data_IF_928212221994
#
_entry.id   IF_928212221994
#
_cell.length_a   1.000
_cell.length_b   1.000
_cell.length_c   1.000
_cell.angle_alpha   90.00
_cell.angle_beta   90.00
_cell.angle_gamma   90.00
#
_symmetry.space_group_name_H-M   'P 1'
#
loop_
_entity.id
_entity.type
_entity.pdbx_description
1 polymer ?
#
# COMPACT_ATOMS: atom_id res chain seq x y z
N UNK A 1 15.11 -37.91 -7.99
CA UNK A 1 13.78 -37.28 -6.94
C UNK A 1 14.66 -36.24 -7.15
N UNK A 2 13.63 -34.98 -7.09
CA UNK A 2 14.11 -33.57 -6.91
C UNK A 2 15.11 -33.64 -5.95
N UNK A 3 16.17 -32.55 -6.31
CA UNK A 3 16.86 -32.36 -4.68
C UNK A 3 16.10 -31.72 -3.30
N UNK A 4 16.03 -32.35 -2.23
CA UNK A 4 15.47 -31.69 -1.23
C UNK A 4 15.55 -30.25 -0.75
N UNK A 5 16.50 -29.49 -0.85
CA UNK A 5 17.23 -28.38 -1.03
C UNK A 5 16.21 -27.65 -2.07
N UNK A 6 16.37 -28.16 -3.27
CA UNK A 6 15.77 -27.18 -4.21
C UNK A 6 14.09 -26.76 -3.84
N UNK A 7 13.79 -27.69 -3.55
CA UNK A 7 12.11 -28.02 -2.78
C UNK A 7 11.51 -27.04 -2.02
N UNK A 8 12.57 -27.16 -0.66
CA UNK A 8 12.92 -26.19 0.66
C UNK A 8 12.52 -24.40 -0.63
N UNK A 9 13.65 -24.53 -1.06
CA UNK A 9 13.59 -22.79 -2.01
C UNK A 9 12.92 -22.91 -2.45
N UNK A 10 12.23 -23.39 -3.51
CA UNK A 10 10.94 -22.99 -3.95
C UNK A 10 9.61 -22.62 -3.57
N UNK A 11 9.78 -23.49 -2.20
CA UNK A 11 8.59 -23.39 -1.25
C UNK A 11 8.43 -21.96 -0.21
N UNK A 12 9.79 -21.22 -0.52
CA UNK A 12 10.13 -19.98 0.09
C UNK A 12 10.17 -18.93 -0.70
N UNK A 13 10.42 -18.73 -2.23
CA UNK A 13 9.99 -17.80 -2.91
C UNK A 13 9.32 -16.86 -2.34
N UNK A 14 8.21 -16.87 -2.43
CA UNK A 14 7.50 -15.85 -1.79
C UNK A 14 7.72 -14.95 -0.62
N UNK A 15 8.50 -15.59 0.33
CA UNK A 15 8.83 -15.15 1.45
C UNK A 15 9.97 -14.39 1.32
N UNK A 16 11.06 -14.84 0.55
CA UNK A 16 12.20 -13.69 0.04
C UNK A 16 11.76 -12.80 -0.52
N UNK A 17 10.71 -12.61 -1.58
CA UNK A 17 10.23 -12.06 -2.24
C UNK A 17 9.65 -11.01 -1.39
N UNK A 18 9.20 -10.99 -0.28
CA UNK A 18 8.77 -9.96 0.55
C UNK A 18 10.14 -9.65 1.50
N UNK A 19 10.76 -10.34 1.90
CA UNK A 19 11.95 -9.92 2.13
C UNK A 19 12.73 -8.97 1.41
N UNK A 20 12.97 -9.01 0.52
CA UNK A 20 13.45 -8.52 -0.92
C UNK A 20 12.74 -6.97 -0.60
N UNK A 21 11.03 -6.83 -0.60
CA UNK A 21 10.57 -5.49 -0.96
C UNK A 21 11.06 -4.88 0.10
N UNK A 22 11.49 -4.99 1.40
CA UNK A 22 11.60 -4.22 2.07
C UNK A 22 13.30 -3.79 2.20
N UNK A 23 14.34 -4.49 1.93
CA UNK A 23 16.04 -4.35 1.98
C UNK A 23 16.61 -3.15 0.99
N UNK A 24 15.71 -2.94 -0.11
CA UNK A 24 16.55 -1.64 -0.65
C UNK A 24 16.01 -0.28 0.18
N UNK A 25 15.05 -0.28 0.97
CA UNK A 25 14.74 0.93 1.77
C UNK A 25 15.99 1.36 2.56
N UNK A 26 16.82 0.78 2.63
CA UNK A 26 17.87 1.20 3.21
C UNK A 26 18.57 1.82 3.03
N UNK A 27 18.21 2.74 1.39
CA UNK A 27 19.08 3.20 0.89
C UNK A 27 18.21 4.94 1.51
N UNK A 28 16.93 4.73 1.77
CA UNK A 28 16.30 6.24 2.45
C UNK A 28 17.11 6.54 3.80
N UNK A 29 18.38 5.75 4.05
CA UNK A 29 18.51 6.25 5.42
C UNK A 29 20.30 6.88 4.37
N UNK A 30 20.45 7.20 3.35
CA UNK A 30 22.10 7.87 3.12
C UNK A 30 21.17 9.50 2.85
N UNK A 31 22.67 10.31 2.58
CA UNK A 31 22.29 11.94 2.58
C UNK A 31 21.55 12.20 1.50
N UNK A 32 21.44 11.21 0.08
CA UNK A 32 20.91 11.49 -0.79
C UNK A 32 19.68 10.78 -0.92
N UNK A 33 19.57 10.30 0.28
CA UNK A 33 18.47 8.55 0.27
C UNK A 33 16.86 9.41 0.08
N UNK A 34 16.33 10.73 0.27
CA UNK A 34 14.80 10.95 -0.61
C UNK A 34 14.86 10.93 -2.14
N UNK A 35 15.95 10.87 -2.63
CA UNK A 35 15.90 11.05 -4.27
C UNK A 35 15.45 9.02 -5.14
N UNK A 36 15.85 8.53 -4.04
CA UNK A 36 15.49 6.80 -4.57
C UNK A 36 13.93 6.78 -3.83
N UNK A 37 13.18 7.52 -3.29
CA UNK A 37 11.88 7.58 -2.31
C UNK A 37 11.32 7.00 -3.57
N UNK A 38 10.52 7.87 -4.66
CA UNK A 38 9.65 7.52 -5.46
C UNK A 38 9.58 5.88 -6.50
N UNK A 39 11.36 5.68 -6.87
CA UNK A 39 11.37 4.30 -7.13
C UNK A 39 11.14 3.29 -6.64
N UNK A 40 11.28 3.36 -4.77
CA UNK A 40 11.53 2.51 -3.67
C UNK A 40 9.57 1.99 -3.64
N UNK A 41 9.08 3.28 -3.49
CA UNK A 41 7.52 3.20 -3.66
C UNK A 41 6.95 2.68 -4.76
N UNK A 42 7.36 2.44 -5.56
CA UNK A 42 7.23 1.74 -7.13
C UNK A 42 7.64 0.54 -6.64
N UNK A 43 9.06 0.06 -6.60
CA UNK A 43 9.42 -0.96 -6.23
C UNK A 43 8.89 -2.06 -5.20
N UNK A 44 8.42 -1.40 -3.71
CA UNK A 44 8.08 -1.93 -2.94
C UNK A 44 6.28 -2.72 -3.20
N UNK A 45 5.85 -1.32 -3.82
CA UNK A 45 4.79 -2.30 -4.55
C UNK A 45 4.55 -2.96 -5.10
N UNK A 46 5.30 -3.43 -6.28
CA UNK A 46 5.59 -4.71 -6.85
C UNK A 46 5.76 -5.52 -6.58
N UNK A 47 6.91 -5.62 -5.34
CA UNK A 47 7.16 -6.51 -4.16
C UNK A 47 6.05 -7.39 -3.88
N UNK A 48 4.85 -6.48 -2.95
CA UNK A 48 3.93 -7.49 -2.25
C UNK A 48 3.04 -7.81 -2.82
N UNK A 49 2.99 -7.39 -4.03
CA UNK A 49 2.20 -7.68 -5.67
C UNK A 49 2.37 -9.02 -6.12
N UNK A 50 4.10 -9.08 -6.36
CA UNK A 50 4.57 -10.51 -6.28
C UNK A 50 4.33 -11.20 -6.12
N UNK A 51 4.76 -11.10 -4.35
CA UNK A 51 4.86 -12.51 -2.75
C UNK A 51 3.62 -13.04 -2.80
N UNK A 52 2.40 -12.31 -3.41
CA UNK A 52 0.90 -13.08 -3.57
C UNK A 52 0.60 -13.79 -4.58
N UNK A 53 1.02 -13.02 -5.77
CA UNK A 53 1.15 -13.91 -6.82
C UNK A 53 1.58 -14.78 -6.99
N UNK A 54 3.01 -15.15 -6.61
CA UNK A 54 3.67 -16.18 -6.63
C UNK A 54 3.32 -17.30 -5.35
N UNK A 55 2.88 -16.90 -4.73
CA UNK A 55 2.35 -17.98 -3.02
C UNK A 55 0.91 -18.60 -3.81
N UNK A 56 0.18 -17.77 -4.95
CA UNK A 56 -1.06 -18.39 -5.28
C UNK A 56 -0.83 -19.10 -6.58
N UNK A 57 0.26 -18.60 -7.51
CA UNK A 57 -0.06 -19.56 -8.38
C UNK A 57 0.96 -20.59 -8.23
N UNK A 58 1.94 -20.39 -7.46
CA UNK A 58 3.04 -21.88 -6.67
C UNK A 58 1.86 -23.20 -6.11
N UNK A 59 1.07 -22.51 -5.37
CA UNK A 59 -0.28 -23.20 -4.82
C UNK A 59 1.05 -23.47 -3.31
N UNK A 60 1.61 -22.30 -2.97
CA UNK A 60 2.70 -22.93 -1.50
C UNK A 60 2.21 -21.37 -0.52
N UNK A 61 0.96 -21.04 -0.74
CA UNK A 61 0.22 -20.62 0.26
C UNK A 61 0.59 -20.83 1.78
N UNK A 62 1.09 -20.07 2.60
CA UNK A 62 1.43 -20.24 3.95
C UNK A 62 1.11 -19.17 5.41
N UNK A 63 0.34 -19.63 6.65
CA UNK A 63 0.20 -18.72 7.14
C UNK A 63 1.12 -17.87 7.97
N UNK A 64 2.86 -18.50 8.03
CA UNK A 64 3.66 -17.91 8.27
C UNK A 64 4.07 -17.13 7.13
N UNK A 65 4.70 -17.03 5.89
CA UNK A 65 4.44 -15.97 4.54
C UNK A 65 3.13 -15.35 4.50
N UNK A 66 1.90 -15.29 5.05
CA UNK A 66 0.72 -14.38 5.13
C UNK A 66 1.16 -13.37 5.98
N UNK A 67 1.71 -13.92 7.26
CA UNK A 67 2.00 -13.11 8.78
C UNK A 67 3.57 -12.26 8.54
N UNK A 68 4.39 -13.23 7.61
CA UNK A 68 5.90 -12.61 7.41
C UNK A 68 5.56 -11.52 5.99
N UNK A 69 4.78 -11.51 5.33
CA UNK A 69 4.37 -10.36 4.37
C UNK A 69 3.60 -9.08 4.90
N UNK A 70 2.68 -9.05 5.76
CA UNK A 70 1.93 -8.11 7.30
C UNK A 70 3.02 -7.46 7.58
N UNK A 71 3.75 -8.12 8.55
CA UNK A 71 5.73 -7.94 8.75
C UNK A 71 6.31 -6.55 7.90
N UNK A 72 6.82 -7.49 6.40
CA UNK A 72 7.38 -6.65 5.50
C UNK A 72 6.28 -5.25 5.43
N UNK A 73 5.44 -5.44 5.21
CA UNK A 73 4.89 -4.07 4.93
C UNK A 73 4.64 -2.93 5.87
N UNK A 74 4.41 -3.77 7.40
CA UNK A 74 4.27 -2.98 8.50
C UNK A 74 5.91 -1.91 8.37
N UNK A 75 6.72 -2.92 8.59
CA UNK A 75 8.29 -2.17 7.93
C UNK A 75 8.62 -1.07 7.13
N UNK A 76 8.15 -1.59 5.77
CA UNK A 76 8.49 -0.63 4.41
C UNK A 76 7.44 0.89 4.20
N UNK A 77 6.08 0.85 5.00
CA UNK A 77 5.32 1.70 5.04
C UNK A 77 5.62 2.66 6.18
N UNK A 78 6.17 2.17 7.42
CA UNK A 78 6.20 2.73 8.31
C UNK A 78 7.55 4.06 7.61
N UNK A 79 9.02 2.76 7.64
CA UNK A 79 10.40 3.58 6.94
C UNK A 79 9.55 4.79 5.91
N UNK A 80 8.70 3.89 4.86
CA UNK A 80 8.20 5.73 3.66
C UNK A 80 7.55 6.65 4.58
N UNK A 81 6.61 6.23 5.25
CA UNK A 81 5.88 7.84 5.71
C UNK A 81 6.81 8.75 7.23
N UNK A 82 7.78 7.58 7.70
CA UNK A 82 8.76 8.75 8.46
C UNK A 82 9.59 9.23 7.78
N UNK A 83 10.15 8.97 6.41
CA UNK A 83 11.11 9.84 6.38
C UNK A 83 10.16 10.71 4.67
N UNK A 84 8.90 10.39 4.55
CA UNK A 84 8.10 11.72 4.25
C UNK A 84 7.66 12.80 5.28
N UNK A 85 7.41 12.29 6.46
CA UNK A 85 7.15 12.96 7.39
C UNK A 85 8.17 14.10 8.06
N UNK A 86 9.76 13.83 7.77
CA UNK A 86 10.53 14.07 8.55
C UNK A 86 10.64 15.38 7.25
N UNK A 87 10.84 14.62 6.41
CA UNK A 87 11.20 15.57 4.79
C UNK A 87 10.20 17.03 4.51
N UNK A 88 9.08 16.45 5.28
CA UNK A 88 8.26 17.99 5.47
C UNK A 88 7.83 18.76 6.31
N UNK A 89 8.76 18.34 7.24
CA UNK A 89 8.79 19.53 8.75
C UNK A 89 8.08 18.44 9.77
N UNK A 90 8.22 18.88 11.09
CA UNK A 90 8.22 18.26 12.35
C UNK A 90 6.29 17.99 12.22
N UNK A 91 5.74 18.86 12.06
CA UNK A 91 3.84 18.70 12.14
C UNK A 91 3.60 17.78 11.13
N UNK A 92 4.26 17.61 9.68
CA UNK A 92 3.80 16.17 9.13
C UNK A 92 4.35 15.43 9.97
N UNK A 93 5.77 15.02 10.38
CA UNK A 93 6.14 14.22 11.05
C UNK A 93 5.36 13.80 12.41
N UNK A 94 4.86 14.20 13.12
CA UNK A 94 3.86 14.02 14.04
C UNK A 94 2.60 13.71 13.69
N UNK A 95 2.00 14.26 12.42
CA UNK A 95 0.77 13.49 11.45
C UNK A 95 1.04 12.39 11.16
N UNK A 96 1.85 11.54 10.20
CA UNK A 96 2.64 10.50 9.59
C UNK A 96 2.76 9.40 11.14
N UNK A 97 3.47 9.58 12.08
CA UNK A 97 3.65 9.06 13.52
C UNK A 97 2.19 8.56 14.19
N UNK A 98 1.25 9.05 13.84
CA UNK A 98 -0.05 8.86 14.36
C UNK A 98 -0.55 7.41 12.76
N UNK A 99 -0.22 7.73 11.94
CA UNK A 99 -0.68 7.18 10.77
C UNK A 99 0.22 5.92 10.96
N UNK A 100 1.91 5.49 11.54
CA UNK A 100 2.86 4.67 11.47
C UNK A 100 2.10 4.10 12.40
N UNK A 101 1.65 4.88 13.84
CA UNK A 101 0.81 3.57 15.26
C UNK A 101 -0.23 3.16 14.07
N UNK A 102 -1.09 3.75 13.70
CA UNK A 102 -2.40 2.99 12.85
C UNK A 102 -1.83 1.61 11.98
N UNK A 103 -0.59 1.60 11.29
CA UNK A 103 0.04 0.88 10.56
C UNK A 103 0.30 -0.58 12.01
N UNK A 104 0.67 -0.26 12.60
CA UNK A 104 1.37 -1.37 13.66
C UNK A 104 0.41 -2.12 14.35
N UNK A 105 -0.78 -1.22 15.16
CA UNK A 105 -1.52 -1.42 15.56
C UNK A 105 -2.44 -2.34 14.71
N UNK A 106 -2.53 -2.20 13.40
CA UNK A 106 -3.42 -2.70 12.40
C UNK A 106 -2.58 -4.36 11.84
N UNK A 107 -1.37 -4.13 11.85
CA UNK A 107 -0.06 -5.23 11.68
C UNK A 107 -0.53 -6.33 12.32
N UNK A 108 -0.32 -6.01 13.61
CA UNK A 108 -0.39 -6.72 15.09
C UNK A 108 -1.78 -6.99 15.06
N UNK A 109 -2.88 -6.64 15.02
CA UNK A 109 -4.75 -7.17 15.50
C UNK A 109 -4.29 -8.44 14.36
N UNK A 110 -3.50 -8.19 13.13
CA UNK A 110 -3.92 -9.51 11.88
C UNK A 110 -3.38 -10.59 11.99
N UNK A 111 -1.73 -10.23 13.55
CA UNK A 111 -1.17 -11.25 13.73
C UNK A 111 -2.32 -12.20 14.78
N UNK A 112 -3.11 -11.73 15.34
CA UNK A 112 -4.10 -12.46 16.18
C UNK A 112 -5.39 -13.13 15.60
N UNK A 113 -5.28 -14.21 16.07
CA UNK A 113 -6.36 -15.06 15.63
C UNK A 113 -8.15 -14.77 16.21
N UNK A 114 -7.46 -14.24 17.33
CA UNK A 114 -8.75 -13.92 18.42
C UNK A 114 -9.45 -12.45 17.78
N UNK A 115 -9.21 -11.73 17.28
CA UNK A 115 -9.45 -9.94 16.54
C UNK A 115 -10.11 -10.37 15.44
N UNK A 116 -11.17 -9.52 15.63
CA UNK A 116 -12.40 -9.33 13.92
C UNK A 116 -11.44 -8.58 13.58
N UNK A 117 -10.81 -9.35 12.24
CA UNK A 117 -10.22 -8.54 11.56
C UNK A 117 -11.07 -7.08 10.51
N UNK A 118 -10.26 -6.06 10.58
CA UNK A 118 -11.09 -5.25 10.20
C UNK A 118 -10.27 -4.93 8.72
N UNK A 119 -11.32 -4.65 8.08
CA UNK A 119 -11.30 -4.69 6.27
C UNK A 119 -11.55 -3.41 5.57
N UNK A 120 -10.91 -2.37 6.22
CA UNK A 120 -10.62 -1.43 5.29
C UNK A 120 -9.69 -1.09 4.63
N UNK A 121 -9.36 0.12 4.73
CA UNK A 121 -8.56 0.29 2.88
C UNK A 121 -7.18 -0.11 3.62
N UNK A 122 -6.44 -0.70 2.30
CA UNK A 122 -5.00 -1.51 2.57
C UNK A 122 -4.12 -0.48 2.81
N UNK A 123 -3.10 -0.89 3.54
CA UNK A 123 -1.73 0.04 3.81
C UNK A 123 -1.17 0.75 2.45
N UNK A 124 -1.42 -0.16 1.23
CA UNK A 124 -0.41 -0.07 0.10
C UNK A 124 -1.08 0.95 -0.28
N UNK A 125 -2.82 1.55 -0.13
CA UNK A 125 -3.40 2.63 -0.93
C UNK A 125 -2.76 3.68 -0.54
N UNK A 126 -2.12 3.87 1.08
CA UNK A 126 -1.95 5.58 1.66
C UNK A 126 -0.26 5.69 0.75
N UNK A 127 0.15 4.56 0.80
CA UNK A 127 1.72 4.30 -0.08
C UNK A 127 0.97 4.98 -1.23
N UNK A 128 0.20 4.37 -2.38
CA UNK A 128 0.13 4.83 -3.51
C UNK A 128 -0.38 6.30 -3.63
N UNK A 129 -1.38 6.76 -2.63
CA UNK A 129 -1.49 7.47 -2.59
C UNK A 129 -0.41 8.87 -2.31
N UNK A 130 -0.12 9.07 -1.19
CA UNK A 130 1.45 9.28 -0.91
C UNK A 130 2.37 9.74 -2.54
N UNK A 131 2.81 8.59 -3.10
CA UNK A 131 2.98 8.06 -4.81
C UNK A 131 2.06 9.68 -5.45
N UNK A 132 1.25 9.51 -5.72
CA UNK A 132 0.39 10.16 -6.23
C UNK A 132 0.84 11.38 -5.41
N UNK A 133 0.71 12.48 -4.34
CA UNK A 133 1.13 13.60 -3.85
C UNK A 133 1.90 14.07 -4.31
N UNK A 134 3.14 13.00 -4.10
CA UNK A 134 4.51 13.92 -3.98
C UNK A 134 4.30 14.15 -6.57
N UNK A 135 4.55 13.32 -6.84
CA UNK A 135 3.85 13.17 -8.11
C UNK A 135 3.55 14.71 -8.52
N UNK A 136 1.99 14.61 -8.20
CA UNK A 136 1.27 16.08 -8.75
C UNK A 136 2.17 16.90 -7.79
N UNK A 137 2.51 17.04 -6.69
CA UNK A 137 3.04 18.65 -6.48
C UNK A 137 4.41 18.47 -7.32
N UNK A 138 5.61 17.73 -7.67
CA UNK A 138 6.48 18.01 -8.52
C UNK A 138 5.75 18.71 -10.04
N UNK A 139 4.97 18.13 -10.26
CA UNK A 139 4.37 18.78 -11.40
C UNK A 139 3.48 20.12 -11.99
N UNK A 140 2.46 20.48 -10.83
CA UNK A 140 2.10 21.64 -10.62
C UNK A 140 2.91 22.56 -9.57
N UNK A 141 3.50 22.25 -8.96
CA UNK A 141 4.59 23.47 -8.24
C UNK A 141 3.96 23.20 -7.03
N UNK A 142 3.44 22.75 -6.44
CA UNK A 142 2.74 23.11 -5.08
C UNK A 142 3.43 22.39 -3.99
N UNK A 143 3.33 22.94 -2.48
CA UNK A 143 3.60 22.20 -1.47
C UNK A 143 2.79 21.22 -0.85
N UNK A 144 3.40 19.97 -1.19
CA UNK A 144 2.69 18.70 -0.99
C UNK A 144 2.67 18.21 0.47
N UNK A 145 2.70 19.29 1.83
CA UNK A 145 3.07 18.93 2.69
C UNK A 145 1.32 19.07 3.82
N UNK A 146 0.59 19.87 3.00
CA UNK A 146 -0.98 19.69 3.85
C UNK A 146 -1.68 18.44 2.79
N UNK A 147 -1.19 18.44 1.44
CA UNK A 147 -2.14 17.12 0.96
C UNK A 147 -1.49 15.39 1.76
N UNK A 148 -0.13 15.78 1.94
CA UNK A 148 -0.02 14.54 2.44
C UNK A 148 -0.12 14.51 4.30
N UNK A 149 -0.65 15.28 4.85
CA UNK A 149 -1.45 15.57 6.07
C UNK A 149 -2.44 14.97 5.86
N UNK A 150 -3.71 15.18 5.17
CA UNK A 150 -4.37 14.68 5.29
C UNK A 150 -4.85 13.37 5.12
N UNK A 151 -3.99 12.71 3.82
CA UNK A 151 -3.89 11.44 3.53
C UNK A 151 -3.12 10.53 4.52
N UNK A 152 -2.57 11.09 5.63
CA UNK A 152 -2.54 10.47 6.54
C UNK A 152 -3.29 9.97 7.37
N UNK A 153 -4.31 11.36 7.58
CA UNK A 153 -5.23 11.24 8.68
C UNK A 153 -6.53 10.49 7.80
N UNK A 154 -6.73 10.58 6.72
CA UNK A 154 -7.69 10.14 6.45
C UNK A 154 -7.46 8.66 5.93
N UNK A 155 -6.57 7.77 5.50
CA UNK A 155 -6.40 6.55 5.61
C UNK A 155 -6.19 6.15 6.98
N UNK A 156 -5.46 6.44 8.43
CA UNK A 156 -5.20 6.07 9.39
C UNK A 156 -6.92 6.06 10.10
N UNK A 157 -8.05 6.61 9.47
CA UNK A 157 -9.68 6.53 9.75
C UNK A 157 -9.95 5.44 9.01
N UNK A 158 -9.79 5.10 7.50
CA UNK A 158 -9.93 4.20 7.24
C UNK A 158 -9.46 2.94 7.16
N UNK A 159 -8.32 2.71 7.38
CA UNK A 159 -7.94 1.46 7.90
C UNK A 159 -8.66 1.08 9.26
N UNK A 160 -9.43 1.46 9.86
CA UNK A 160 -9.89 0.90 11.16
C UNK A 160 -12.16 0.72 10.83
N UNK A 161 -12.11 0.95 9.63
CA UNK A 161 -13.19 0.67 9.22
C UNK A 161 -13.66 -0.73 8.89
N UNK A 162 -14.77 -1.33 9.61
CA UNK A 162 -15.14 -2.71 9.63
C UNK A 162 -15.44 -3.18 8.65
N UNK A 163 -15.84 -2.59 7.12
CA UNK A 163 -16.16 -3.51 6.40
C UNK A 163 -15.13 -2.76 5.04
N UNK A 164 -15.18 -3.83 3.98
CA UNK A 164 -14.12 -3.77 2.79
C UNK A 164 -14.56 -2.40 2.40
N UNK A 165 -13.14 -1.66 1.52
CA UNK A 165 -13.63 -1.02 0.44
C UNK A 165 -13.54 -1.08 -1.12
N UNK A 166 -14.93 -1.72 -1.14
CA UNK A 166 -14.24 -2.66 -2.49
C UNK A 166 -14.43 -1.47 -4.05
N UNK A 167 -14.70 -0.69 -4.32
CA UNK A 167 -14.21 -0.03 -5.17
C UNK A 167 -13.34 0.76 -5.97
N UNK A 168 -12.09 0.58 -4.74
CA UNK A 168 -10.62 1.16 -5.03
C UNK A 168 -9.93 -0.29 -6.40
N UNK A 169 -9.40 0.52 -6.95
CA UNK A 169 -9.02 -0.02 -8.10
C UNK A 169 -8.08 -1.47 -7.68
N UNK A 170 -7.22 -1.53 -6.92
CA UNK A 170 -6.46 -3.04 -6.36
C UNK A 170 -7.64 -3.66 -5.78
N UNK A 171 -8.95 -3.36 -5.11
CA UNK A 171 -9.64 -4.58 -4.69
C UNK A 171 -10.70 -4.76 -5.80
N UNK A 172 -10.38 -4.80 -7.15
CA UNK A 172 -11.21 -5.00 -8.45
C UNK A 172 -10.24 -5.86 -9.12
N UNK A 173 -8.84 -5.85 -8.91
CA UNK A 173 -7.65 -6.68 -9.57
C UNK A 173 -7.53 -8.06 -8.75
N UNK A 174 -8.36 -9.11 -9.65
CA UNK A 174 -8.44 -10.34 -8.79
C UNK A 174 -7.01 -10.87 -9.75
N UNK A 175 -7.37 -10.63 -10.93
CA UNK A 175 -6.13 -11.50 -11.79
C UNK A 175 -4.81 -10.95 -11.63
N UNK A 176 -3.31 -11.85 -12.31
CA UNK A 176 -2.19 -11.16 -12.46
C UNK A 176 -2.35 -10.45 -13.55
N UNK A 177 -3.15 -10.32 -14.37
CA UNK A 177 -2.88 -9.52 -15.49
C UNK A 177 -3.17 -8.23 -15.06
N UNK A 178 -4.27 -8.41 -14.02
CA UNK A 178 -4.86 -6.95 -14.09
C UNK A 178 -3.96 -5.90 -12.76
N UNK A 179 -3.61 -7.07 -11.97
CA UNK A 179 -2.65 -6.62 -11.33
C UNK A 179 -1.23 -5.75 -11.55
N UNK A 180 -0.59 -6.65 -12.89
CA UNK A 180 0.25 -5.96 -13.62
C UNK A 180 -0.21 -5.00 -13.81
N UNK A 181 -1.03 -4.49 -14.91
CA UNK A 181 -1.92 -3.30 -15.32
C UNK A 181 -1.76 -2.13 -13.91
N UNK A 182 -2.14 -2.41 -12.89
CA UNK A 182 -2.13 -1.77 -11.84
C UNK A 182 -0.31 -1.30 -11.59
N UNK A 183 0.59 -2.08 -11.21
CA UNK A 183 2.33 -1.67 -11.17
C UNK A 183 2.55 -0.73 -12.50
N UNK A 184 2.48 -1.30 -13.46
CA UNK A 184 2.71 -0.73 -15.07
C UNK A 184 1.98 0.71 -15.00
N UNK A 185 0.63 1.03 -14.33
CA UNK A 185 -0.03 2.31 -14.23
C UNK A 185 0.96 2.88 -13.02
N UNK A 186 1.60 2.71 -12.16
CA UNK A 186 1.97 3.47 -11.37
C UNK A 186 4.15 3.65 -11.77
N UNK A 187 4.32 2.79 -12.34
CA UNK A 187 5.70 2.95 -13.42
C UNK A 187 5.28 3.93 -14.27
N UNK A 188 4.17 4.05 -15.32
CA UNK A 188 3.76 5.21 -16.37
C UNK A 188 3.43 6.56 -15.54
N UNK A 189 3.10 6.40 -14.59
CA UNK A 189 2.57 7.55 -13.40
C UNK A 189 3.85 8.29 -12.99
N UNK A 190 4.94 7.90 -13.16
CA UNK A 190 6.25 8.41 -12.79
C UNK A 190 7.24 8.33 -13.88
N UNK A 191 7.08 7.64 -14.89
CA UNK A 191 8.03 8.09 -16.33
C UNK A 191 7.41 9.12 -16.96
N UNK A 192 5.91 9.20 -17.48
CA UNK A 192 4.94 10.34 -18.25
C UNK A 192 4.39 11.02 -16.91
N UNK A 193 4.96 11.99 -17.09
CA UNK A 193 4.45 12.96 -15.50
C UNK A 193 2.96 13.18 -16.14
N UNK A 194 2.35 13.84 -17.97
CA UNK A 194 1.10 13.96 -17.97
C UNK A 194 0.14 12.81 -18.12
N UNK A 195 0.63 11.59 -17.90
CA UNK A 195 -0.67 10.52 -17.39
C UNK A 195 -0.71 10.57 -16.05
N UNK A 196 -0.04 11.37 -15.00
CA UNK A 196 0.06 11.11 -13.75
C UNK A 196 -1.15 11.77 -13.10
N UNK A 197 -1.59 12.60 -13.53
CA UNK A 197 -3.27 13.51 -13.18
C UNK A 197 -3.78 12.41 -13.37
N UNK A 198 -4.37 11.85 -14.73
CA UNK A 198 -4.93 10.68 -14.48
C UNK A 198 -5.29 9.82 -14.07
N UNK A 199 -3.82 8.60 -13.78
CA UNK A 199 -3.64 7.49 -12.93
C UNK A 199 -4.29 8.00 -11.82
N UNK A 200 -3.69 9.00 -10.91
CA UNK A 200 -4.07 9.79 -9.71
C UNK A 200 -5.43 10.29 -9.66
N UNK A 201 -5.86 10.54 -10.48
CA UNK A 201 -7.42 10.36 -10.20
C UNK A 201 -8.23 9.80 -9.99
N UNK A 202 -7.76 8.30 -11.24
CA UNK A 202 -8.19 6.91 -11.10
C UNK A 202 -8.07 6.29 -9.62
N UNK A 203 -7.47 6.72 -9.16
CA UNK A 203 -6.51 5.89 -7.55
C UNK A 203 -7.93 6.92 -6.41
N UNK A 204 -7.41 7.72 -7.03
CA UNK A 204 -8.22 8.87 -5.43
C UNK A 204 -9.62 8.84 -5.48
N UNK A 205 -9.97 8.92 -7.02
CA UNK A 205 -11.77 9.00 -6.98
C UNK A 205 -12.29 7.76 -6.79
N UNK A 206 -11.75 6.41 -7.26
CA UNK A 206 -12.34 5.23 -6.90
C UNK A 206 -12.00 4.70 -5.33
N UNK A 207 -10.99 5.47 -4.76
CA UNK A 207 -11.03 5.04 -2.96
C UNK A 207 -12.31 6.46 -2.47
N UNK A 208 -12.22 7.53 -3.00
CA UNK A 208 -13.28 8.63 -2.38
C UNK A 208 -14.75 7.77 -2.62
N UNK A 209 -14.91 7.73 -3.84
CA UNK A 209 -16.54 6.73 -3.91
C UNK A 209 -16.68 5.91 -3.26
N UNK A 210 -15.43 4.44 -2.72
CA UNK A 210 -15.56 3.38 -1.86
C UNK A 210 -15.83 3.90 -0.51
N UNK A 211 -15.65 5.09 0.28
CA UNK A 211 -15.47 5.81 1.39
C UNK A 211 -16.71 6.66 1.28
N UNK A 212 -17.55 6.70 0.41
CA UNK A 212 -18.67 7.27 0.48
C UNK A 212 -19.59 5.73 0.95
N UNK A 213 -19.53 5.19 -0.02
CA UNK A 213 -20.36 4.53 -0.11
C UNK A 213 -20.71 3.51 1.22
N UNK A 214 -19.69 3.49 1.76
CA UNK A 214 -19.13 2.93 3.46
C UNK A 214 -20.07 4.18 4.93
N UNK A 215 -19.92 5.35 4.17
CA UNK A 215 -20.56 6.38 5.30
C UNK A 215 -21.73 6.73 5.08
N UNK A 216 -21.98 6.39 3.88
CA UNK A 216 -23.43 6.79 3.48
C UNK A 216 -24.12 5.54 2.73
N UNK A 217 -24.27 4.42 3.61
CA UNK A 217 -25.23 3.68 2.84
C UNK A 217 -26.78 3.78 2.59
N UNK A 218 -26.53 3.81 1.42
CA UNK A 218 -28.02 3.33 0.27
C UNK A 218 -29.35 3.75 1.28
N UNK A 219 -30.29 4.80 1.78
CA UNK A 219 -31.33 4.50 2.00
C UNK A 219 -32.15 4.50 1.07
N UNK A 220 -31.51 3.36 0.16
CA UNK A 220 -32.50 2.93 -1.01
C UNK A 220 -32.41 1.33 -1.05
N UNK A 221 -33.47 0.35 -0.71
CA UNK A 221 -35.29 0.57 -0.70
C UNK A 221 -35.34 -0.69 0.26
N UNK A 222 -36.24 -0.07 1.23
CA UNK A 222 -37.29 -1.40 1.76
C UNK A 222 -37.97 -1.61 1.30
N UNK A 223 -38.41 -0.98 -0.25
CA UNK A 223 -39.69 -1.22 -0.99
C UNK A 223 -39.17 -2.29 -2.15
N UNK A 224 -38.17 -3.67 -2.18
CA UNK A 224 -38.49 -4.55 -2.89
C UNK A 224 -39.21 -6.07 -2.10
N UNK A 225 -40.74 -6.06 -2.18
CA UNK A 225 -42.09 -6.73 -1.54
C UNK A 225 -41.30 -8.44 -2.17
#
# INVERSE_FOLDING_TARGET
MPNPVRLDIYKNIPNIVSILGVLPLIALFTEEGYEFLIPLIIYNNIMDDLDGILAGKLNVRSGFGARLDNVCDAISHTIIIMVIGVHYGWICSLVGLVAVAAILVRSVSRLDPDIVKVTGSPTNELIRHILFVILLAGIFDFNPTLPLMAMFVVHTITMFIKYPMPYMIRSQTISASAILFVNVSLIIAWLIPYTTPIIAGGFILTYLYSLLKIVLPNKISADDV
#
